data_IF_670210260254
#
_entry.id   IF_670210260254
#
_cell.length_a   1.000
_cell.length_b   1.000
_cell.length_c   1.000
_cell.angle_alpha   90.00
_cell.angle_beta   90.00
_cell.angle_gamma   90.00
#
_symmetry.space_group_name_H-M   'P 1'
#
loop_
_entity.id
_entity.type
_entity.pdbx_description
1 polymer ?
#
# COMPACT_ATOMS: atom_id res chain seq x y z
N UNK A 1 0.11 -15.09 9.75
CA UNK A 1 0.71 -14.95 8.18
C UNK A 1 0.89 -13.60 8.00
N UNK A 2 2.53 -13.16 7.60
CA UNK A 2 2.41 -11.77 7.60
C UNK A 2 2.40 -11.98 6.24
N UNK A 3 1.81 -10.21 5.58
CA UNK A 3 1.65 -9.10 4.70
C UNK A 3 2.21 -10.23 3.51
N UNK A 4 2.09 -10.04 2.17
CA UNK A 4 3.40 -10.41 1.07
C UNK A 4 3.97 -9.93 0.70
N UNK A 5 5.61 -9.92 0.30
CA UNK A 5 6.50 -8.68 0.37
C UNK A 5 6.03 -8.18 -0.68
N UNK A 6 6.30 -6.41 0.21
CA UNK A 6 6.34 -5.23 -0.91
C UNK A 6 6.80 -5.30 -2.03
N UNK A 7 6.29 -5.42 -3.22
CA UNK A 7 7.33 -5.18 -4.47
C UNK A 7 6.63 -4.88 -5.70
N UNK A 8 6.77 -4.18 -6.43
CA UNK A 8 6.13 -4.21 -7.86
C UNK A 8 6.05 -5.31 -8.49
N UNK A 9 4.68 -5.40 -9.30
CA UNK A 9 4.92 -7.20 -10.13
C UNK A 9 4.90 -6.58 -11.83
N UNK A 10 6.24 -6.63 -12.35
CA UNK A 10 6.36 -6.35 -13.48
C UNK A 10 5.44 -7.15 -14.78
N UNK A 11 4.41 -6.37 -15.36
CA UNK A 11 3.75 -7.33 -16.32
C UNK A 11 2.33 -7.14 -15.80
N UNK A 12 2.07 -7.10 -14.66
CA UNK A 12 0.86 -7.42 -13.82
C UNK A 12 0.26 -6.06 -13.81
N UNK A 13 -1.16 -6.08 -14.48
CA UNK A 13 -2.37 -5.05 -14.39
C UNK A 13 -2.58 -4.83 -13.06
N UNK A 14 -3.72 -3.26 -13.00
CA UNK A 14 -3.32 -2.34 -12.51
C UNK A 14 -4.15 -3.39 -10.37
N UNK A 15 -4.86 -3.88 -10.86
CA UNK A 15 -5.56 -5.23 -9.73
C UNK A 15 -4.36 -6.28 -9.44
N UNK A 16 -3.29 -6.72 -9.82
CA UNK A 16 -2.35 -7.25 -9.61
C UNK A 16 -1.09 -6.77 -9.26
N UNK A 17 -1.25 -5.29 -8.95
CA UNK A 17 0.00 -4.50 -7.77
C UNK A 17 -0.01 -4.90 -6.57
N UNK A 18 1.08 -4.54 -5.59
CA UNK A 18 0.93 -4.88 -4.39
C UNK A 18 -0.53 -3.84 -3.44
N UNK A 19 -1.00 -4.64 -2.57
CA UNK A 19 -2.09 -4.34 -1.97
C UNK A 19 -1.41 -3.37 -0.54
N UNK A 20 -0.57 -3.99 -0.55
CA UNK A 20 0.03 -2.80 1.09
C UNK A 20 0.68 -1.54 0.19
N UNK A 21 0.74 -1.63 -0.79
CA UNK A 21 1.70 -0.32 -1.51
C UNK A 21 0.16 0.52 -2.03
N UNK A 22 -0.86 -0.03 -2.11
CA UNK A 22 -1.78 0.33 -2.78
C UNK A 22 -2.39 1.01 -1.81
N UNK A 23 -2.51 0.24 -0.85
CA UNK A 23 -3.52 0.62 0.38
C UNK A 23 -2.57 1.99 1.20
N UNK A 24 -1.19 1.64 1.34
CA UNK A 24 -0.47 3.08 1.87
C UNK A 24 -0.91 4.20 1.06
N UNK A 25 -0.52 4.03 0.27
CA UNK A 25 -0.35 4.90 -1.01
C UNK A 25 -2.02 6.11 -1.07
N UNK A 26 -2.72 5.46 -1.13
CA UNK A 26 -4.22 5.54 -1.06
C UNK A 26 -4.42 6.72 0.10
N UNK A 27 -3.88 6.40 1.25
CA UNK A 27 -4.37 7.31 2.46
C UNK A 27 -3.00 8.61 2.15
N UNK A 28 -2.10 8.33 2.01
CA UNK A 28 -0.93 9.59 1.65
C UNK A 28 -1.17 10.36 0.09
N UNK A 29 -2.28 10.98 -0.19
CA UNK A 29 -3.36 11.81 -1.05
C UNK A 29 -2.39 13.11 -0.84
N UNK A 30 -2.30 13.77 -0.27
CA UNK A 30 -1.18 15.24 -0.40
C UNK A 30 -0.55 15.12 0.80
N UNK A 31 0.67 15.92 0.78
CA UNK A 31 1.79 16.10 1.60
C UNK A 31 1.47 17.34 2.08
N UNK A 32 0.72 18.48 2.15
CA UNK A 32 0.12 20.09 1.70
C UNK A 32 0.89 20.16 3.48
N UNK A 33 0.70 19.59 4.48
CA UNK A 33 0.60 19.95 6.01
C UNK A 33 2.55 19.53 6.06
N UNK A 34 3.22 18.48 5.38
CA UNK A 34 4.37 18.46 5.07
C UNK A 34 5.03 19.53 4.95
N UNK A 35 4.63 19.65 3.47
CA UNK A 35 5.63 21.12 3.10
C UNK A 35 5.23 22.65 3.95
N UNK A 36 4.17 22.68 3.96
CA UNK A 36 4.07 23.76 5.16
C UNK A 36 4.85 23.46 6.17
N UNK A 37 5.98 22.93 6.58
CA UNK A 37 6.50 22.10 7.72
C UNK A 37 8.31 21.92 7.13
N UNK A 38 7.89 22.66 5.59
CA UNK A 38 9.33 22.32 4.75
C UNK A 38 9.96 21.23 4.53
N UNK A 39 8.97 19.83 4.70
CA UNK A 39 9.40 18.55 4.24
C UNK A 39 8.53 18.74 2.51
N UNK A 40 9.40 17.85 1.87
CA UNK A 40 8.93 16.93 0.70
C UNK A 40 8.96 15.54 0.72
N UNK A 41 7.49 15.41 -0.30
CA UNK A 41 7.07 14.01 -0.05
C UNK A 41 7.46 13.60 -1.80
N UNK A 42 7.61 12.65 -1.78
CA UNK A 42 7.35 11.52 -2.79
C UNK A 42 6.92 9.77 -2.43
N UNK A 43 6.61 9.23 -3.48
CA UNK A 43 6.35 7.62 -3.53
C UNK A 43 7.49 7.11 -4.80
N UNK A 44 7.76 6.26 -4.33
CA UNK A 44 8.82 5.47 -5.38
C UNK A 44 8.74 4.12 -5.19
N UNK A 45 9.26 3.58 -6.14
CA UNK A 45 8.45 2.28 -6.59
C UNK A 45 9.93 1.84 -7.73
N UNK A 46 9.85 0.29 -7.41
CA UNK A 46 10.99 -0.46 -8.29
C UNK A 46 10.15 -0.59 -10.01
N UNK A 47 9.03 -0.28 -10.03
CA UNK A 47 7.97 -0.42 -11.13
C UNK A 47 8.94 0.20 -12.74
N UNK A 48 8.78 -0.32 -13.55
CA UNK A 48 9.44 0.07 -14.78
C UNK A 48 8.07 1.85 -14.80
N UNK A 49 8.52 2.67 -15.51
CA UNK A 49 8.05 4.10 -15.79
C UNK A 49 7.30 3.92 -16.86
N UNK A 50 6.91 3.09 -17.47
CA UNK A 50 5.51 3.29 -18.37
C UNK A 50 4.19 2.30 -17.85
N UNK A 51 4.86 1.13 -16.90
CA UNK A 51 3.65 0.99 -16.24
C UNK A 51 3.19 1.71 -14.90
N UNK A 52 4.34 2.25 -14.23
CA UNK A 52 4.11 3.11 -13.19
C UNK A 52 2.79 3.96 -13.43
N UNK A 53 3.41 5.19 -14.34
CA UNK A 53 2.94 6.06 -15.17
C UNK A 53 1.23 5.99 -15.09
N UNK A 54 1.36 4.46 -15.86
CA UNK A 54 -0.19 4.05 -16.36
C UNK A 54 -0.94 3.62 -14.84
N UNK A 55 -0.31 3.42 -13.74
CA UNK A 55 -0.74 3.09 -12.56
C UNK A 55 -1.35 4.50 -11.71
N UNK A 56 -0.54 5.03 -11.84
CA UNK A 56 -0.85 6.32 -11.22
C UNK A 56 -1.98 7.21 -11.72
N UNK A 57 -1.76 7.16 -13.05
CA UNK A 57 -3.24 7.61 -13.63
C UNK A 57 -4.34 6.91 -13.77
N UNK A 58 -4.40 5.36 -13.61
CA UNK A 58 -5.62 5.17 -12.80
C UNK A 58 -6.00 5.35 -11.49
N UNK A 59 -4.80 5.49 -11.28
CA UNK A 59 -5.45 5.95 -9.68
C UNK A 59 -5.47 7.57 -9.10
N UNK A 60 -5.52 7.88 -10.18
CA UNK A 60 -5.57 9.27 -10.28
C UNK A 60 -4.52 10.28 -9.24
N UNK A 61 -3.55 9.86 -8.76
CA UNK A 61 -2.34 9.87 -7.95
C UNK A 61 -1.89 11.28 -8.87
N UNK A 62 -1.82 12.92 -7.33
CA UNK A 62 -1.25 13.98 -8.06
C UNK A 62 0.18 14.38 -7.27
N UNK A 63 0.68 13.05 -6.69
CA UNK A 63 2.12 13.41 -6.01
C UNK A 63 2.78 12.90 -6.39
N UNK A 64 3.86 13.41 -6.13
CA UNK A 64 5.22 13.10 -7.07
C UNK A 64 5.04 11.40 -7.15
N UNK A 65 5.92 10.61 -8.04
CA UNK A 65 6.15 9.30 -8.47
C UNK A 65 7.30 9.19 -8.82
N UNK A 66 8.15 8.49 -8.64
CA UNK A 66 9.56 8.16 -9.11
C UNK A 66 9.76 6.67 -9.11
N UNK A 67 10.06 5.60 -10.77
CA UNK A 67 10.92 4.80 -10.23
C UNK A 67 11.95 4.67 -9.93
N UNK A 68 12.86 3.92 -9.29
CA UNK A 68 14.28 3.95 -8.62
C UNK A 68 14.36 2.46 -8.68
N UNK A 69 14.38 1.86 -10.25
CA UNK A 69 14.04 0.55 -10.35
C UNK A 69 16.38 0.78 -10.95
N UNK A 70 16.75 -0.29 -10.46
CA UNK A 70 18.24 -0.50 -10.80
C UNK A 70 19.28 0.58 -9.64
N UNK A 71 18.24 1.47 -9.05
CA UNK A 71 18.98 1.83 -7.97
C UNK A 71 19.88 1.12 -6.45
N UNK A 72 20.14 1.80 -6.16
CA UNK A 72 20.96 0.72 -4.61
C UNK A 72 20.40 0.88 -3.55
N UNK A 73 20.43 0.52 -2.73
CA UNK A 73 19.56 0.80 -1.19
C UNK A 73 20.55 2.26 -0.94
N UNK A 74 19.58 3.01 0.02
CA UNK A 74 18.42 2.50 0.91
C UNK A 74 17.41 3.12 0.11
N UNK A 75 17.27 3.42 -0.94
CA UNK A 75 16.09 4.57 -2.10
C UNK A 75 15.43 3.26 -2.76
N UNK A 76 16.26 2.47 -3.52
CA UNK A 76 16.14 1.24 -4.16
C UNK A 76 16.47 -0.24 -3.63
N UNK A 77 16.04 -1.40 -4.41
CA UNK A 77 15.78 -2.70 -3.84
C UNK A 77 14.62 -2.91 -2.99
N UNK A 78 14.61 -3.40 -1.39
CA UNK A 78 13.16 -4.43 -1.05
C UNK A 78 12.12 -2.93 -1.19
N UNK A 79 10.99 -3.32 -1.53
CA UNK A 79 10.05 -2.45 -1.33
C UNK A 79 9.14 -1.86 0.06
N UNK A 80 8.11 -1.27 0.54
CA UNK A 80 7.29 -1.21 1.06
C UNK A 80 8.25 -0.71 2.92
N UNK A 81 9.06 0.50 2.48
CA UNK A 81 9.30 1.39 3.92
C UNK A 81 8.70 2.44 3.53
N UNK A 82 8.76 3.16 4.88
CA UNK A 82 8.86 4.50 4.68
C UNK A 82 9.92 4.95 5.50
N UNK A 83 10.70 6.08 4.65
CA UNK A 83 12.27 6.38 5.06
C UNK A 83 11.91 7.97 5.50
N UNK A 84 12.16 8.45 5.71
CA UNK A 84 13.35 9.78 5.73
C UNK A 84 14.64 10.27 5.80
N UNK A 85 14.65 11.21 4.71
CA UNK A 85 15.90 11.82 4.62
C UNK A 85 16.21 13.12 5.30
N UNK A 86 17.55 13.45 5.87
CA UNK A 86 18.04 14.87 6.29
C UNK A 86 18.72 15.18 5.24
N UNK A 87 18.96 16.14 4.29
CA UNK A 87 19.87 16.60 3.26
C UNK A 87 20.40 17.86 4.29
N UNK A 88 21.64 17.79 4.66
CA UNK A 88 22.86 19.05 4.75
C UNK A 88 23.92 19.24 3.91
N UNK A 89 23.70 20.19 3.42
CA UNK A 89 24.53 20.45 1.86
C UNK A 89 24.52 19.71 1.28
N UNK A 90 25.62 18.89 0.44
CA UNK A 90 25.76 17.66 -0.29
C UNK A 90 25.34 16.28 0.69
N UNK A 91 25.39 16.11 1.64
CA UNK A 91 25.49 15.37 2.27
C UNK A 91 24.04 14.60 2.48
N UNK A 92 23.32 13.42 2.31
CA UNK A 92 22.26 13.10 2.87
C UNK A 92 22.16 11.87 3.48
N UNK A 93 21.46 11.70 4.71
CA UNK A 93 21.56 11.20 6.05
C UNK A 93 20.06 10.14 6.04
N UNK A 94 20.08 8.72 5.87
CA UNK A 94 18.41 8.39 6.62
C UNK A 94 18.66 8.42 7.78
N UNK A 95 17.11 9.30 8.11
CA UNK A 95 16.79 9.70 9.90
C UNK A 95 16.02 8.72 10.43
N UNK A 96 15.14 8.23 9.67
CA UNK A 96 14.00 7.45 9.32
C UNK A 96 13.66 6.38 8.87
N UNK A 97 13.54 4.72 9.33
CA UNK A 97 12.96 3.62 8.34
C UNK A 97 12.47 2.97 9.26
N UNK A 98 11.46 2.34 8.77
CA UNK A 98 10.57 1.71 8.95
C UNK A 98 9.87 0.58 7.78
N UNK A 99 9.29 -0.42 8.65
CA UNK A 99 8.44 -1.34 7.26
C UNK A 99 7.35 -1.93 8.22
N UNK A 100 6.53 -2.71 7.57
CA UNK A 100 5.42 -3.87 8.04
C UNK A 100 4.55 -2.87 8.66
N UNK A 101 4.24 -3.22 9.90
CA UNK A 101 2.90 -2.55 10.60
C UNK A 101 3.48 -1.19 11.12
N UNK A 102 4.65 -0.78 10.79
CA UNK A 102 5.52 0.27 11.11
C UNK A 102 4.82 1.22 10.41
N UNK A 103 4.69 0.95 9.20
CA UNK A 103 3.79 2.06 8.24
C UNK A 103 2.57 2.30 8.37
N UNK A 104 1.68 1.40 9.10
CA UNK A 104 0.69 1.94 9.49
C UNK A 104 0.14 3.61 9.94
N UNK A 105 0.80 4.30 10.86
CA UNK A 105 1.47 5.22 11.09
C UNK A 105 0.99 6.34 10.00
N UNK A 106 0.65 6.05 8.42
CA UNK A 106 0.34 6.73 7.51
C UNK A 106 -1.13 6.28 7.55
N UNK A 107 -1.33 5.21 7.46
CA UNK A 107 -3.32 5.21 7.23
C UNK A 107 -3.73 5.20 8.53
N UNK A 108 -4.54 5.74 8.08
CA UNK A 108 -5.78 6.70 8.63
C UNK A 108 -7.00 5.50 8.68
N UNK A 109 -7.31 4.52 7.95
CA UNK A 109 -7.79 3.75 8.48
C UNK A 109 -8.36 2.43 9.69
N UNK A 110 -6.97 1.95 9.81
CA UNK A 110 -6.63 1.22 10.90
C UNK A 110 -6.38 1.41 12.49
N UNK A 111 -6.17 2.79 12.26
CA UNK A 111 -6.21 3.96 13.68
C UNK A 111 -7.89 4.03 13.73
N UNK A 112 -8.64 4.42 13.09
CA UNK A 112 -9.89 4.28 12.65
C UNK A 112 -11.25 3.00 13.19
N UNK A 113 -10.54 2.33 12.50
CA UNK A 113 -11.04 0.68 13.01
C UNK A 113 -10.45 0.48 14.53
N UNK A 114 -9.23 0.49 14.93
CA UNK A 114 -9.00 0.66 16.49
C UNK A 114 -10.09 1.17 17.54
N UNK A 115 -11.14 2.62 17.34
CA UNK A 115 -11.66 3.03 17.74
C UNK A 115 -13.22 2.32 18.11
N UNK A 116 -13.31 1.51 17.33
CA UNK A 116 -15.05 1.25 17.05
C UNK A 116 -14.76 0.23 17.88
N UNK A 117 -16.20 -0.91 18.25
CA UNK A 117 -16.10 -1.64 19.03
C UNK A 117 -15.63 -3.35 18.05
N UNK A 118 -15.49 -3.16 16.76
CA UNK A 118 -15.16 -4.54 16.24
C UNK A 118 -13.63 -4.61 16.16
N UNK A 119 -12.69 -3.09 16.31
CA UNK A 119 -11.65 -3.29 16.06
C UNK A 119 -11.46 -3.15 14.58
N UNK A 120 -10.08 -4.16 13.93
CA UNK A 120 -9.89 -4.08 12.76
C UNK A 120 -10.46 -5.86 12.29
N UNK A 121 -10.93 -6.25 13.18
CA UNK A 121 -11.18 -8.03 12.94
C UNK A 121 -9.77 -8.80 12.74
N UNK A 122 -9.04 -8.49 13.37
CA UNK A 122 -7.71 -9.34 12.92
C UNK A 122 -7.14 -10.38 14.07
N UNK A 123 -7.14 -11.51 13.91
CA UNK A 123 -7.01 -12.89 14.88
C UNK A 123 -6.01 -12.31 15.85
N UNK A 124 -5.13 -11.55 15.72
CA UNK A 124 -4.06 -11.39 16.94
C UNK A 124 -5.03 -10.04 18.10
N UNK A 125 -6.19 -9.52 17.52
CA UNK A 125 -6.86 -9.05 18.74
C UNK A 125 -7.74 -9.45 19.85
N UNK A 126 -7.74 -9.08 20.82
CA UNK A 126 -8.73 -9.69 21.94
C UNK A 126 -10.19 -9.95 21.22
N UNK A 127 -10.77 -11.08 21.19
CA UNK A 127 -11.99 -10.79 20.25
C UNK A 127 -13.03 -11.52 21.71
N UNK A 128 -13.29 -10.41 22.32
CA UNK A 128 -14.64 -10.95 23.37
C UNK A 128 -15.72 -11.58 22.68
N UNK A 129 -16.25 -12.53 23.66
CA UNK A 129 -17.07 -13.60 23.81
C UNK A 129 -18.25 -13.13 22.98
N UNK A 130 -19.07 -13.88 21.64
CA UNK A 130 -19.56 -14.24 21.14
C UNK A 130 -19.89 -13.15 19.81
N UNK A 131 -18.58 -12.81 19.26
CA UNK A 131 -17.98 -12.21 18.44
C UNK A 131 -17.47 -13.38 17.45
N UNK A 132 -17.44 -13.04 16.05
CA UNK A 132 -16.85 -14.12 14.61
C UNK A 132 -14.68 -13.55 14.94
N UNK A 133 -14.62 -14.80 14.96
CA UNK A 133 -13.37 -15.00 14.80
C UNK A 133 -12.77 -13.79 13.80
N UNK A 134 -11.29 -13.50 14.65
CA UNK A 134 -10.54 -12.53 13.27
C UNK A 134 -9.73 -12.89 12.11
N UNK A 135 -9.79 -12.51 11.84
CA UNK A 135 -9.42 -12.70 10.50
C UNK A 135 -7.14 -12.67 10.10
N UNK A 136 -7.11 -13.52 9.75
CA UNK A 136 -5.17 -13.43 8.63
C UNK A 136 -5.53 -11.66 8.57
N UNK A 137 -3.89 -10.72 9.46
CA UNK A 137 -3.59 -9.59 9.27
C UNK A 137 -4.14 -9.31 7.85
N UNK A 138 -4.50 -7.97 7.26
CA UNK A 138 -4.58 -7.21 5.61
C UNK A 138 -5.58 -8.16 5.64
N UNK A 139 -6.64 -8.89 5.59
CA UNK A 139 -7.47 -9.66 5.12
C UNK A 139 -8.55 -8.75 4.09
N UNK A 140 -8.71 -7.66 4.99
CA UNK A 140 -9.56 -6.84 3.78
C UNK A 140 -9.20 -5.69 3.24
N UNK A 141 -8.29 -5.85 2.65
CA UNK A 141 -7.07 -5.05 1.51
C UNK A 141 -7.29 -5.25 0.85
N UNK A 142 -8.58 -6.11 0.17
CA UNK A 142 -8.60 -6.76 -1.01
C UNK A 142 -10.23 -7.48 -0.83
N UNK A 143 -11.48 -6.78 -2.06
CA UNK A 143 -12.47 -7.67 -2.04
C UNK A 143 -12.76 -7.81 -3.35
N UNK A 144 -13.46 -8.76 -3.76
CA UNK A 144 -14.67 -9.06 -5.56
C UNK A 144 -15.32 -7.66 -4.98
N UNK A 145 -15.91 -8.33 -6.41
CA UNK A 145 -16.88 -7.04 -7.17
C UNK A 145 -18.15 -6.62 -6.06
N UNK A 146 -18.62 -7.88 -5.13
CA UNK A 146 -19.62 -7.44 -4.34
C UNK A 146 -19.28 -7.08 -3.14
N UNK A 147 -18.12 -6.92 -2.92
CA UNK A 147 -17.58 -6.38 -1.68
C UNK A 147 -16.81 -7.46 -0.48
N UNK A 148 -17.02 -8.80 -0.98
CA UNK A 148 -16.51 -9.40 0.30
C UNK A 148 -14.76 -9.42 -0.15
N UNK A 149 -14.69 -9.66 0.97
CA UNK A 149 -13.20 -9.48 1.52
C UNK A 149 -12.65 -10.89 1.13
N UNK A 150 -11.93 -10.87 0.04
CA UNK A 150 -11.03 -12.36 -0.35
C UNK A 150 -9.05 -11.67 -1.02
N UNK A 151 -8.36 -12.83 -0.90
CA UNK A 151 -7.15 -12.83 -1.55
C UNK A 151 -7.50 -13.44 -2.98
N UNK A 152 -8.39 -13.95 -3.53
CA UNK A 152 -8.36 -14.64 -4.46
C UNK A 152 -8.59 -13.96 -5.63
N UNK A 153 -8.26 -14.77 -6.96
CA UNK A 153 -7.70 -14.28 -8.32
C UNK A 153 -8.72 -13.33 -8.79
N UNK A 154 -10.14 -13.32 -8.43
CA UNK A 154 -11.02 -12.11 -8.78
C UNK A 154 -11.11 -11.21 -8.26
N UNK A 155 -10.52 -10.51 -7.11
CA UNK A 155 -10.53 -9.44 -6.20
C UNK A 155 -9.51 -8.28 -7.24
N UNK A 156 -9.70 -7.10 -6.32
CA UNK A 156 -8.95 -5.57 -6.67
C UNK A 156 -8.08 -5.40 -5.13
N UNK A 157 -7.24 -4.75 -4.84
CA UNK A 157 -7.17 -3.88 -3.46
C UNK A 157 -8.29 -2.58 -3.45
N UNK A 158 -8.93 -2.48 -2.55
CA UNK A 158 -10.02 -1.96 -2.21
C UNK A 158 -9.91 -0.65 -2.45
N UNK A 159 -8.91 0.44 -2.48
CA UNK A 159 -9.07 1.59 -3.02
C UNK A 159 -9.32 1.82 -4.60
N UNK A 160 -9.22 0.77 -5.62
CA UNK A 160 -9.23 0.52 -6.75
C UNK A 160 -10.45 0.83 -6.83
N UNK A 161 -11.60 -0.19 -6.41
CA UNK A 161 -13.25 -0.05 -6.37
C UNK A 161 -13.67 1.72 -6.54
N UNK A 162 -13.04 2.64 -6.31
CA UNK A 162 -13.20 3.89 -6.48
C UNK A 162 -13.09 4.70 -8.01
N UNK A 163 -12.31 3.78 -8.27
CA UNK A 163 -11.52 4.33 -9.76
C UNK A 163 -12.38 3.77 -10.96
N UNK A 164 -12.39 4.88 -11.81
CA UNK A 164 -13.28 4.84 -13.14
C UNK A 164 -12.61 3.90 -13.91
N UNK A 165 -13.66 2.92 -14.15
CA UNK A 165 -13.44 1.59 -15.30
C UNK A 165 -12.99 0.55 -14.45
N UNK A 166 -12.94 0.47 -13.21
CA UNK A 166 -12.58 -0.33 -12.18
C UNK A 166 -13.87 -1.42 -12.27
N UNK A 167 -13.64 -2.53 -12.76
CA UNK A 167 -14.43 -3.66 -13.81
C UNK A 167 -14.00 -4.89 -12.51
N UNK A 168 -15.54 -6.02 -12.49
CA UNK A 168 -14.71 -7.14 -12.28
C UNK A 168 -13.74 -7.92 -13.11
N UNK A 169 -12.86 -7.95 -11.94
CA UNK A 169 -11.31 -9.19 -12.88
C UNK A 169 -11.53 -10.43 -12.75
N UNK A 170 -10.95 -11.12 -13.68
CA UNK A 170 -10.97 -12.35 -13.88
C UNK A 170 -9.12 -13.38 -12.81
N UNK A 171 -8.44 -12.53 -13.09
CA UNK A 171 -7.05 -12.50 -12.83
C UNK A 171 -6.08 -11.55 -11.86
N UNK A 172 -5.56 -11.55 -11.34
CA UNK A 172 -4.28 -10.78 -10.69
C UNK A 172 -3.43 -10.30 -11.90
N UNK A 173 -3.19 -11.31 -13.05
CA UNK A 173 -2.24 -10.99 -14.00
C UNK A 173 -0.16 -11.26 -13.37
N UNK A 174 -0.67 -11.87 -12.10
CA UNK A 174 0.91 -12.06 -11.70
C UNK A 174 1.20 -13.43 -11.14
N UNK A 175 1.98 -14.31 -11.16
CA UNK A 175 2.16 -15.51 -10.56
C UNK A 175 3.01 -15.13 -9.08
N UNK A 176 2.73 -15.74 -8.13
CA UNK A 176 2.67 -15.74 -6.55
C UNK A 176 1.63 -16.35 -6.03
N UNK A 177 2.25 -16.54 -4.70
CA UNK A 177 1.65 -16.56 -3.17
C UNK A 177 0.57 -14.97 -3.09
N UNK A 178 -0.73 -15.60 -3.12
CA UNK A 178 -1.64 -14.94 -2.59
C UNK A 178 -1.76 -15.20 -0.98
N UNK A 179 -1.15 -15.11 -0.13
CA UNK A 179 -0.85 -15.55 1.21
C UNK A 179 -0.64 -14.45 2.01
#
# INVERSE_FOLDING_TARGET
MPCPEPRWYDGAPHQGQCEGCTTTAWHLKDAVYLSARGVSFAIVTTGRWDEVASYVAFMGYTQPWYSVRGVDAPVGGDMGYLTCFLRDGDRVFLTYSTTGRGNERVNASPGLLDMTPYGRGEAWEDNPENRPEGRSPCWSWRSDADGNATWGPTSRPVPQWTRPGASPVTTLGRHGHHH
#
